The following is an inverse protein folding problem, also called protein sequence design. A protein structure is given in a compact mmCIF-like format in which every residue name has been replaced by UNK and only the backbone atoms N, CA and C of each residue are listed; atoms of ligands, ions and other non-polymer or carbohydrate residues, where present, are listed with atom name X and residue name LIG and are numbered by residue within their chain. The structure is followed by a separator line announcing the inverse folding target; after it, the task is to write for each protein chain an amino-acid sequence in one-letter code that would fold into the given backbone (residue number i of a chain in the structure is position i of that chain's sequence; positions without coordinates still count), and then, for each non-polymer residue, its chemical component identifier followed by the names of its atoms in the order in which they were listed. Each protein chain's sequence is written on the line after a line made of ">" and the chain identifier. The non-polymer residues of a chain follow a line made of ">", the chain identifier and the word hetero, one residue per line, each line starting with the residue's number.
data_IF_841112136846
#
_entry.id   IF_841112136846
#
_cell.length_a   1.000
_cell.length_b   1.000
_cell.length_c   1.000
_cell.angle_alpha   90.00
_cell.angle_beta   90.00
_cell.angle_gamma   90.00
#
_symmetry.space_group_name_H-M   'P 1'
#
loop_
_entity.id
_entity.type
_entity.pdbx_description
1 polymer ?
#
# COMPACT_ATOMS: atom_id res chain seq x y z
N UNK A 1 -10.76 -4.05 10.66
CA UNK A 1 -10.31 -5.33 11.66
C UNK A 1 -9.31 -5.07 12.19
N UNK A 2 -9.31 -4.84 13.43
CA UNK A 2 -7.77 -4.49 14.27
C UNK A 2 -7.04 -6.01 14.52
N UNK A 3 -5.71 -5.65 14.42
CA UNK A 3 -4.62 -6.63 14.32
C UNK A 3 -3.91 -5.30 15.25
N UNK A 4 -3.57 -6.16 16.90
CA UNK A 4 -3.18 -5.51 17.81
C UNK A 4 -3.50 -3.97 17.60
N UNK A 5 -2.32 -3.21 17.74
CA UNK A 5 -2.67 -1.38 17.51
C UNK A 5 -2.64 -1.34 15.82
N UNK A 6 -2.76 -2.05 15.26
CA UNK A 6 -3.28 -2.02 13.79
C UNK A 6 -4.39 -1.94 13.23
N UNK A 7 -4.82 -0.90 12.60
CA UNK A 7 -5.93 -0.98 11.71
C UNK A 7 -6.01 -1.67 10.48
N UNK A 8 -6.99 -2.77 10.12
CA UNK A 8 -7.03 -2.63 8.94
C UNK A 8 -8.34 -2.91 8.47
N UNK A 9 -8.59 -1.77 7.29
CA UNK A 9 -10.09 -1.93 7.27
C UNK A 9 -10.75 -3.03 6.35
N UNK A 10 -11.99 -3.77 6.24
CA UNK A 10 -12.55 -4.79 6.23
C UNK A 10 -12.85 -4.55 4.68
N UNK A 11 -12.98 -3.57 4.19
CA UNK A 11 -13.63 -2.74 2.67
C UNK A 11 -12.45 -3.15 1.58
N UNK A 12 -11.15 -3.58 1.98
CA UNK A 12 -9.73 -3.68 1.52
C UNK A 12 -8.96 -4.67 1.25
N UNK A 13 -8.28 -4.85 0.12
CA UNK A 13 -7.50 -5.92 0.18
C UNK A 13 -6.02 -6.13 0.08
N UNK A 14 -5.21 -6.85 0.74
CA UNK A 14 -3.82 -6.62 0.90
C UNK A 14 -2.88 -8.00 0.18
N UNK A 15 -1.55 -7.42 0.43
CA UNK A 15 -0.59 -8.29 -0.26
C UNK A 15 0.06 -8.55 0.71
N UNK A 16 1.36 -8.98 1.01
CA UNK A 16 2.12 -9.20 1.50
C UNK A 16 3.88 -8.70 1.55
N UNK A 17 3.51 -7.67 1.22
CA UNK A 17 4.60 -6.24 0.61
C UNK A 17 3.78 -5.34 1.63
N UNK A 18 2.90 -4.79 2.41
CA UNK A 18 2.27 -4.03 3.16
C UNK A 18 1.38 -3.28 2.30
N UNK A 19 0.69 -3.29 1.05
CA UNK A 19 0.26 -2.71 0.56
C UNK A 19 -1.44 -2.80 0.89
N UNK A 20 -2.40 -2.37 0.69
CA UNK A 20 -4.11 -1.64 0.31
C UNK A 20 -4.74 -1.84 -1.13
N UNK A 21 -5.70 -2.66 -1.18
CA UNK A 21 -6.25 -2.21 -2.56
C UNK A 21 -7.28 -2.10 -2.49
N UNK A 22 -8.38 -1.07 -2.66
CA UNK A 22 -9.66 -0.58 -2.90
C UNK A 22 -9.89 -0.88 -4.14
N UNK A 23 -10.97 -1.94 -3.94
CA UNK A 23 -11.10 -2.51 -5.64
C UNK A 23 -12.93 -1.68 -5.70
N UNK A 24 -13.29 -1.09 -6.73
CA UNK A 24 -14.21 -0.55 -7.30
C UNK A 24 -14.35 -0.66 -8.81
N UNK A 25 -15.39 -1.91 -9.09
CA UNK A 25 -15.37 -1.89 -10.56
C UNK A 25 -13.73 -2.86 -11.04
N UNK A 26 -13.69 -2.23 -11.97
CA UNK A 26 -12.28 -2.54 -12.76
C UNK A 26 -11.17 -1.24 -12.30
N UNK A 27 -11.53 -0.68 -11.36
CA UNK A 27 -10.67 0.62 -10.56
C UNK A 27 -9.84 -0.03 -9.31
N UNK A 28 -8.75 -0.13 -9.18
CA UNK A 28 -8.56 0.03 -7.90
C UNK A 28 -7.53 1.26 -7.08
N UNK A 29 -7.55 1.37 -6.21
CA UNK A 29 -7.00 2.70 -5.32
C UNK A 29 -6.12 1.96 -4.43
N UNK A 30 -5.00 1.94 -4.26
CA UNK A 30 -3.41 1.18 -3.60
C UNK A 30 -2.83 2.54 -2.84
N UNK A 31 -2.40 1.99 -2.27
CA UNK A 31 -1.33 2.55 -0.77
C UNK A 31 -1.01 1.52 -0.19
N UNK A 32 -0.19 1.90 1.43
CA UNK A 32 0.54 1.54 2.46
C UNK A 32 0.03 1.29 3.25
N UNK A 33 -0.30 0.16 4.29
CA UNK A 33 -0.92 -0.14 4.84
C UNK A 33 -0.22 0.60 6.51
N UNK A 34 -1.35 0.84 7.47
CA UNK A 34 -0.79 1.69 9.16
C UNK A 34 0.50 0.57 8.97
N UNK A 35 0.83 -0.99 9.48
CA UNK A 35 1.52 -1.61 9.88
C UNK A 35 2.76 -1.42 8.49
N UNK A 36 2.66 -0.95 7.77
CA UNK A 36 3.65 -0.71 6.98
C UNK A 36 4.34 1.03 7.07
N UNK A 37 3.54 1.72 7.07
CA UNK A 37 4.02 2.57 7.19
C UNK A 37 4.82 3.27 8.63
N UNK A 38 4.61 2.17 10.02
CA UNK A 38 4.91 1.87 11.11
C UNK A 38 6.18 1.54 10.67
N UNK A 39 6.44 0.44 10.36
CA UNK A 39 7.58 -0.17 9.89
C UNK A 39 8.75 0.89 8.99
N UNK A 40 8.38 1.88 7.84
CA UNK A 40 8.87 2.43 7.43
C UNK A 40 9.92 4.12 8.31
N UNK A 41 8.16 4.02 9.17
CA UNK A 41 8.72 5.15 9.53
C UNK A 41 8.02 6.74 9.12
N UNK A 42 8.80 7.87 9.12
CA UNK A 42 8.36 9.20 8.80
C UNK A 42 8.36 9.23 7.62
N UNK A 43 7.45 9.19 6.59
CA UNK A 43 8.04 9.32 5.29
C UNK A 43 8.16 11.10 4.93
N UNK A 44 9.30 11.10 4.54
CA UNK A 44 10.09 12.27 3.88
C UNK A 44 10.00 12.80 2.51
N UNK A 45 9.95 11.81 1.79
CA UNK A 45 9.62 11.74 0.39
C UNK A 45 9.20 10.43 -0.03
N UNK A 46 8.07 10.98 -1.04
CA UNK A 46 7.61 10.04 -1.49
C UNK A 46 7.83 10.36 -3.65
N UNK A 47 7.76 9.66 -4.63
CA UNK A 47 7.57 9.65 -5.58
C UNK A 47 6.75 8.74 -6.48
N UNK A 48 5.79 9.84 -6.49
CA UNK A 48 4.62 8.85 -7.76
C UNK A 48 4.47 8.14 -8.75
N UNK A 49 3.96 7.57 -9.67
CA UNK A 49 4.11 6.83 -10.74
C UNK A 49 3.50 8.02 -11.13
N UNK A 50 3.81 7.60 -12.85
CA UNK A 50 3.85 8.76 -13.59
C UNK A 50 2.04 8.41 -14.17
N UNK A 51 1.21 9.01 -15.08
CA UNK A 51 -0.08 9.00 -15.32
C UNK A 51 -0.23 7.98 -16.55
N UNK A 52 -0.47 6.69 -16.86
CA UNK A 52 -0.74 6.40 -18.36
C UNK A 52 0.56 4.87 -18.21
N UNK A 53 1.32 5.13 -17.27
CA UNK A 53 2.66 3.96 -16.74
C UNK A 53 1.42 2.54 -16.69
N UNK A 54 2.25 1.46 -17.32
CA UNK A 54 1.24 0.30 -17.04
C UNK A 54 2.48 -0.27 -15.57
N UNK A 55 1.56 -1.04 -14.54
CA UNK A 55 1.73 -1.76 -13.38
C UNK A 55 1.88 -2.98 -13.78
N UNK A 56 2.67 -3.89 -13.33
CA UNK A 56 3.00 -5.22 -13.26
C UNK A 56 2.58 -5.39 -11.56
N UNK A 57 2.20 -6.49 -11.22
CA UNK A 57 2.34 -6.76 -9.71
C UNK A 57 3.32 -7.70 -9.46
N UNK A 58 3.87 -7.14 -8.06
CA UNK A 58 5.04 -7.44 -8.03
C UNK A 58 6.20 -6.99 -8.32
N UNK A 59 6.16 -6.07 -9.24
CA UNK A 59 7.06 -4.99 -9.90
C UNK A 59 7.12 -3.42 -8.99
N UNK A 60 8.36 -2.92 -8.91
CA UNK A 60 8.24 -1.98 -8.19
C UNK A 60 7.88 -0.59 -9.06
N UNK A 61 7.04 0.49 -8.81
CA UNK A 61 6.38 1.13 -9.49
C UNK A 61 6.52 2.40 -8.70
N UNK A 62 7.19 2.77 -7.24
CA UNK A 62 7.24 4.09 -6.85
C UNK A 62 8.22 4.03 -5.93
N UNK A 63 9.12 4.81 -5.57
CA UNK A 63 9.68 5.11 -4.34
C UNK A 63 9.52 6.39 -3.39
N UNK A 64 9.71 5.42 -2.28
CA UNK A 64 9.49 6.46 -0.76
C UNK A 64 11.07 6.41 0.05
N UNK A 65 11.04 7.73 0.83
CA UNK A 65 12.05 7.54 1.62
C UNK A 65 11.64 7.97 3.30
N UNK A 66 12.09 7.53 4.04
CA UNK A 66 11.89 7.76 5.46
C UNK A 66 13.62 8.48 5.89
N UNK A 67 13.61 8.73 7.58
CA UNK A 67 15.29 9.34 7.86
C UNK A 67 15.49 7.67 8.37
N UNK A 68 15.05 6.61 8.36
CA UNK A 68 15.99 5.43 8.09
C UNK A 68 15.42 4.11 6.95
N UNK A 69 14.75 4.61 6.20
CA UNK A 69 14.56 3.45 5.05
C UNK A 69 14.44 4.58 3.43
N UNK A 70 14.72 3.52 2.81
CA UNK A 70 14.89 4.19 1.51
C UNK A 70 14.11 2.32 0.79
N UNK A 71 13.12 2.76 -0.17
CA UNK A 71 12.71 1.66 -0.50
C UNK A 71 11.75 2.05 -1.80
N UNK A 72 11.64 0.66 -2.29
CA UNK A 72 10.42 0.69 -4.13
C UNK A 72 9.66 0.16 -3.57
N UNK A 73 7.77 0.92 -3.83
CA UNK A 73 6.90 0.08 -3.44
C UNK A 73 6.54 -0.57 -4.47
N UNK A 74 6.37 -2.46 -4.66
CA UNK A 74 6.12 -3.06 -5.25
C UNK A 74 4.80 -2.75 -5.43
N UNK A 75 4.15 -2.99 -7.28
CA UNK A 75 2.54 -3.25 -7.34
C UNK A 75 2.09 -3.96 -6.82
N UNK A 76 0.99 -4.05 -6.21
CA UNK A 76 -0.33 -4.67 -5.04
C UNK A 76 -1.32 -5.70 -6.49
N UNK A 77 -1.10 -4.59 -7.69
CA UNK A 77 -2.08 -4.95 -8.76
C UNK A 77 -1.72 -4.94 -10.08
N UNK A 78 -2.27 -5.52 -11.18
CA UNK A 78 -1.45 -5.14 -12.67
C UNK A 78 -2.89 -4.03 -13.29
N UNK A 79 -2.11 -3.57 -14.23
CA UNK A 79 -3.28 -2.27 -14.51
C UNK A 79 -2.63 -1.09 -15.57
N UNK A 80 -2.91 0.17 -15.77
CA UNK A 80 -2.61 0.98 -16.18
C UNK A 80 -2.57 2.24 -15.25
N UNK A 81 -2.22 2.92 -14.92
CA UNK A 81 -2.34 4.11 -13.46
C UNK A 81 -3.17 5.11 -14.29
N UNK A 82 -4.07 5.16 -13.70
CA UNK A 82 -5.41 6.11 -14.16
C UNK A 82 -5.20 7.54 -13.71
N UNK A 83 -4.51 7.51 -12.14
CA UNK A 83 -4.04 8.91 -11.55
C UNK A 83 -3.33 8.64 -10.23
N UNK A 84 -2.77 9.35 -10.16
CA UNK A 84 -1.48 9.36 -9.09
C UNK A 84 -1.50 10.50 -8.02
N UNK A 85 -1.30 10.38 -6.77
CA UNK A 85 -2.01 11.68 -5.89
C UNK A 85 -0.48 12.31 -5.70
N UNK A 86 -0.61 13.25 -6.02
CA UNK A 86 0.84 14.20 -6.25
C UNK A 86 0.80 14.87 -5.05
N UNK A 87 -0.38 14.87 -3.95
CA UNK A 87 -0.24 15.54 -2.72
C UNK A 87 0.63 15.03 -1.32
N UNK A 88 0.94 13.83 -1.94
CA UNK A 88 1.99 13.28 -0.99
C UNK A 88 3.44 13.32 -1.69
N UNK A 89 3.73 14.22 -2.69
CA UNK A 89 5.04 14.71 -3.04
C UNK A 89 5.15 15.97 -2.34
N UNK A 90 4.40 16.64 -2.12
CA UNK A 90 4.27 17.77 -0.94
C UNK A 90 4.14 17.41 0.16
N UNK A 91 3.33 16.63 0.45
CA UNK A 91 2.98 16.70 2.29
C UNK A 91 3.30 14.49 1.99
N UNK A 92 4.32 14.51 2.35
CA UNK A 92 4.26 12.56 2.25
C UNK A 92 3.74 12.27 3.46
N UNK A 93 3.98 13.21 4.66
CA UNK A 93 3.88 12.62 5.76
C UNK A 93 2.23 12.01 5.94
N UNK A 94 0.90 12.47 4.64
CA UNK A 94 -0.10 12.23 5.02
C UNK A 94 -0.09 10.26 4.72
N UNK A 95 1.10 9.54 4.25
CA UNK A 95 1.14 8.54 4.09
C UNK A 95 1.00 7.62 5.45
N UNK A 96 1.69 8.30 6.67
CA UNK A 96 1.93 8.38 7.94
C UNK A 96 0.52 8.29 8.64
N UNK A 97 0.27 9.91 8.52
CA UNK A 97 -1.55 10.42 9.31
C UNK A 97 -2.57 9.65 9.16
N UNK A 98 -2.61 9.46 7.57
CA UNK A 98 -3.61 8.89 6.62
C UNK A 98 -3.59 7.78 5.85
N UNK A 99 -3.17 6.75 6.43
CA UNK A 99 -2.43 5.78 4.73
C UNK A 99 -3.66 5.24 4.36
N UNK A 100 -4.96 5.29 4.46
CA UNK A 100 -6.11 4.59 3.75
C UNK A 100 -7.03 5.60 3.33
N UNK A 101 -6.59 6.93 3.85
CA UNK A 101 -7.39 8.37 3.45
C UNK A 101 -6.30 8.68 1.97
N UNK A 102 -6.13 10.04 2.53
CA UNK A 102 -5.46 11.15 1.71
C UNK A 102 -3.56 10.49 1.68
N UNK A 103 -3.27 9.80 2.15
CA UNK A 103 -2.00 9.09 1.60
C UNK A 103 -2.34 8.01 0.75
N UNK A 104 -3.11 7.96 0.14
CA UNK A 104 -3.33 6.91 -1.35
C UNK A 104 -1.99 7.31 -2.30
N UNK A 105 -1.80 5.99 -2.85
CA UNK A 105 -0.58 6.25 -4.17
C UNK A 105 -0.82 7.08 -5.42
N UNK A 106 -2.11 5.79 -6.00
CA UNK A 106 -2.51 6.17 -7.15
C UNK A 106 -3.83 5.63 -7.50
N UNK A 107 -4.39 5.33 -8.43
CA UNK A 107 -5.56 4.87 -8.87
C UNK A 107 -5.23 4.08 -9.87
N UNK A 108 -5.50 2.63 -10.06
CA UNK A 108 -4.99 1.78 -11.32
C UNK A 108 -6.43 1.67 -11.98
N UNK A 109 -6.63 1.73 -13.27
CA UNK A 109 -7.25 0.74 -14.21
C UNK A 109 -7.05 -0.80 -14.31
N UNK A 110 -7.59 -1.43 -13.87
CA UNK A 110 -7.11 -2.36 -13.84
C UNK A 110 -7.01 -3.66 -15.34
N UNK A 111 -5.96 -4.60 -15.25
CA UNK A 111 -5.63 -5.31 -16.62
C UNK A 111 -6.82 -6.43 -16.01
N UNK A 112 -7.00 -6.92 -15.49
CA UNK A 112 -7.93 -8.02 -15.06
C UNK A 112 -8.45 -8.54 -13.61
N UNK A 113 -9.09 -9.56 -12.92
CA UNK A 113 -9.61 -9.50 -11.38
C UNK A 113 -7.65 -9.63 -10.99
N UNK A 114 -8.01 -8.84 -9.54
CA UNK A 114 -7.07 -9.23 -8.71
C UNK A 114 -6.31 -10.48 -8.09
N UNK A 115 -5.33 -10.72 -8.18
CA UNK A 115 -4.79 -12.15 -7.91
C UNK A 115 -4.08 -12.19 -6.86
N UNK A 116 -4.30 -13.34 -5.44
CA UNK A 116 -3.31 -13.67 -4.67
C UNK A 116 -3.13 -12.52 -3.36
N UNK A 117 -4.21 -11.73 -3.56
CA UNK A 117 -4.92 -11.12 -2.33
C UNK A 117 -5.58 -11.14 -1.05
N UNK A 118 -5.62 -10.56 0.09
CA UNK A 118 -5.99 -11.34 1.19
C UNK A 118 -7.23 -10.00 1.65
N UNK A 119 -7.98 -10.94 2.40
CA UNK A 119 -8.85 -9.82 3.45
C UNK A 119 -8.73 -9.86 4.74
N UNK A 120 -8.55 -8.94 5.65
CA UNK A 120 -7.94 -8.71 6.52
C UNK A 120 -8.25 -10.39 8.01
N UNK A 121 -9.58 -10.75 7.44
CA UNK A 121 -10.07 -11.60 8.34
C UNK A 121 -9.22 -12.89 7.59
N UNK A 122 -8.60 -13.07 6.54
CA UNK A 122 -7.85 -14.29 6.09
C UNK A 122 -6.71 -14.89 6.99
N UNK A 123 -7.13 -16.43 7.75
CA UNK A 123 -6.19 -16.41 8.75
C UNK A 123 -4.47 -16.41 7.92
N UNK A 124 -3.99 -16.98 7.11
CA UNK A 124 -2.97 -16.28 6.37
C UNK A 124 -2.58 -15.17 6.35
N UNK A 125 -2.92 -13.75 6.20
CA UNK A 125 -2.99 -12.50 6.62
C UNK A 125 -2.68 -12.45 7.61
N UNK A 126 -3.51 -12.90 8.87
CA UNK A 126 -3.01 -12.87 10.34
C UNK A 126 -1.62 -13.77 10.88
N UNK A 127 -1.52 -14.74 10.02
CA UNK A 127 -0.06 -15.36 10.59
C UNK A 127 1.12 -14.15 9.85
N UNK A 128 0.68 -13.90 8.52
CA UNK A 128 1.70 -12.99 8.07
C UNK A 128 2.33 -12.07 8.97
N UNK A 129 1.09 -11.17 9.27
CA UNK A 129 1.32 -9.65 10.19
C UNK A 129 1.70 -10.36 11.69
N UNK A 130 1.50 -11.27 12.07
CA UNK A 130 1.80 -11.57 13.32
C UNK A 130 3.59 -11.98 13.03
N UNK A 131 4.21 -12.84 12.29
CA UNK A 131 5.06 -12.92 11.61
C UNK A 131 5.88 -11.61 11.47
N UNK A 132 5.49 -10.99 10.82
CA UNK A 132 5.93 -9.47 10.76
C UNK A 132 6.39 -8.90 11.91
N UNK A 133 5.37 -9.01 12.64
CA UNK A 133 5.92 -8.02 14.34
C UNK A 133 6.71 -8.24 14.62
N UNK A 134 6.46 -9.85 15.05
CA UNK A 134 7.79 -10.98 15.38
C UNK A 134 8.88 -10.61 15.09
N UNK A 135 8.93 -10.43 13.70
CA UNK A 135 10.17 -10.15 13.21
C UNK A 135 10.97 -8.48 13.34
N UNK A 136 10.09 -7.78 13.42
CA UNK A 136 10.48 -6.44 13.47
C UNK A 136 10.12 -5.50 15.04
N UNK A 137 10.04 -6.66 15.92
CA UNK A 137 9.46 -6.11 17.64
C UNK A 137 8.35 -5.44 17.86
N UNK A 138 7.41 -5.25 17.01
CA UNK A 138 6.49 -4.66 17.10
C UNK A 138 5.33 -5.60 17.74
#
# INVERSE_FOLDING_TARGET
>A
MQIDQFNFPDDLLYDKEHNWARIEGDTATIGMTAFGQDLAGEIVYAEVPRVGRDLVQGEPFMSLESGKWVGRIKAIVSGKIAEANEEIEWESSLINQDPYGAGWFAKVQLAGAPQGLHKPTDPEFGAFIAAERAKYGK
#
